data_IF_807722733095
#
_entry.id   IF_807722733095
#
_cell.length_a   1.000
_cell.length_b   1.000
_cell.length_c   1.000
_cell.angle_alpha   90.00
_cell.angle_beta   90.00
_cell.angle_gamma   90.00
#
_symmetry.space_group_name_H-M   'P 1'
#
loop_
_entity.id
_entity.type
_entity.pdbx_description
1 polymer ?
#
# COMPACT_ATOMS: atom_id res chain seq x y z
N UNK A 1 -19.14 14.31 4.40
CA UNK A 1 -18.44 14.66 3.08
C UNK A 1 -17.34 13.81 2.36
N UNK A 2 -17.08 13.23 1.39
CA UNK A 2 -16.31 12.18 0.57
C UNK A 2 -14.93 13.04 0.56
N UNK A 3 -14.28 12.89 1.66
CA UNK A 3 -12.89 13.16 1.42
C UNK A 3 -12.05 12.53 0.02
N UNK A 4 -11.43 13.01 -0.57
CA UNK A 4 -10.80 12.70 -1.64
C UNK A 4 -9.90 11.04 -0.94
N UNK A 5 -10.36 10.38 -2.18
CA UNK A 5 -9.61 8.90 -1.62
C UNK A 5 -7.95 8.54 -1.51
N UNK A 6 -7.55 9.32 -2.40
CA UNK A 6 -6.02 9.16 -3.58
C UNK A 6 -5.78 10.24 -3.32
N UNK A 7 -4.31 10.39 -2.26
CA UNK A 7 -3.44 11.42 -2.54
C UNK A 7 -2.38 11.30 -3.07
N UNK A 8 -1.62 12.40 -3.78
CA UNK A 8 -0.35 12.03 -4.23
C UNK A 8 0.96 13.09 -3.87
N UNK A 9 2.21 12.24 -4.09
CA UNK A 9 2.87 13.11 -3.81
C UNK A 9 4.24 13.12 -4.06
N UNK A 10 5.51 14.06 -4.64
CA UNK A 10 6.98 13.14 -4.72
C UNK A 10 6.80 14.14 -6.14
N UNK A 11 7.61 13.58 -7.44
CA UNK A 11 7.89 13.64 -8.47
C UNK A 11 6.91 13.24 -9.42
N UNK A 12 7.45 13.81 -11.07
CA UNK A 12 6.35 13.02 -12.23
C UNK A 12 7.29 11.83 -12.39
N UNK A 13 7.55 11.29 -11.49
CA UNK A 13 7.74 9.34 -12.04
C UNK A 13 6.90 8.74 -12.21
N UNK A 14 6.73 7.84 -12.80
CA UNK A 14 5.98 6.50 -13.09
C UNK A 14 6.30 5.40 -11.52
N UNK A 15 7.01 5.25 -10.96
CA UNK A 15 7.65 4.67 -9.69
C UNK A 15 7.11 4.72 -8.88
N UNK A 16 7.72 4.62 -7.66
CA UNK A 16 7.54 4.85 -6.46
C UNK A 16 7.07 4.06 -4.99
N UNK A 17 6.78 4.46 -3.94
CA UNK A 17 6.20 4.06 -3.00
C UNK A 17 4.83 4.40 -2.79
N UNK A 18 3.99 3.17 -2.09
CA UNK A 18 2.43 3.56 -1.73
C UNK A 18 1.73 3.11 -0.25
N UNK A 19 1.26 3.89 0.42
CA UNK A 19 0.24 3.59 1.54
C UNK A 19 -0.78 2.98 1.17
N UNK A 20 -1.40 1.94 1.76
CA UNK A 20 -2.72 1.68 1.29
C UNK A 20 -3.23 1.44 3.26
N UNK A 21 -4.47 2.56 2.79
CA UNK A 21 -5.22 2.43 3.83
C UNK A 21 -6.05 1.36 4.36
N UNK A 22 -6.27 0.21 5.47
CA UNK A 22 -7.05 -0.75 4.86
C UNK A 22 -8.10 -0.39 5.89
N UNK A 23 -9.90 -1.07 5.95
CA UNK A 23 -10.22 -1.33 7.01
C UNK A 23 -10.79 -2.66 6.85
N UNK A 24 -10.70 -3.36 8.35
CA UNK A 24 -11.24 -5.09 8.57
C UNK A 24 -12.42 -4.60 9.12
N UNK A 25 -13.46 -5.00 8.92
CA UNK A 25 -14.91 -4.43 9.34
C UNK A 25 -15.28 -5.75 10.34
N UNK A 26 -14.54 -6.95 10.39
CA UNK A 26 -14.80 -8.34 11.42
C UNK A 26 -13.38 -8.86 11.37
N UNK A 27 -13.24 -9.79 12.46
CA UNK A 27 -11.95 -10.49 13.08
C UNK A 27 -11.54 -11.61 11.79
N UNK A 28 -10.88 -11.86 11.30
CA UNK A 28 -10.55 -12.73 10.17
C UNK A 28 -9.28 -13.90 10.93
N UNK A 29 -9.43 -14.99 10.49
CA UNK A 29 -8.44 -15.66 10.62
C UNK A 29 -7.79 -16.31 9.30
N UNK A 30 -6.57 -15.74 9.15
CA UNK A 30 -5.81 -15.70 7.89
C UNK A 30 -4.74 -16.06 7.49
N UNK A 31 -4.34 -17.37 6.59
CA UNK A 31 -2.77 -17.76 6.10
C UNK A 31 -2.61 -16.61 5.20
N UNK A 32 -0.77 -15.75 5.50
CA UNK A 32 -0.24 -15.35 4.50
C UNK A 32 0.37 -16.03 3.49
N UNK A 33 -0.06 -17.07 2.69
CA UNK A 33 1.02 -17.84 1.79
C UNK A 33 1.68 -18.80 2.86
N UNK A 34 2.60 -18.99 2.19
CA UNK A 34 3.96 -19.87 3.04
C UNK A 34 4.66 -18.92 4.15
N UNK A 35 3.96 -18.02 4.90
CA UNK A 35 4.26 -17.10 5.88
C UNK A 35 3.90 -17.75 7.37
N UNK A 36 5.35 -18.24 8.13
CA UNK A 36 5.22 -18.94 9.22
C UNK A 36 4.70 -20.57 8.82
N UNK A 37 5.57 -20.72 7.84
CA UNK A 37 5.02 -22.15 7.49
C UNK A 37 3.43 -22.24 6.95
N UNK A 38 2.81 -21.40 6.57
CA UNK A 38 1.54 -21.26 6.59
C UNK A 38 0.62 -20.96 7.99
N UNK A 39 1.10 -20.87 9.07
CA UNK A 39 0.10 -20.35 10.16
C UNK A 39 -0.85 -19.33 10.43
N UNK A 40 -2.21 -20.18 10.31
CA UNK A 40 -2.73 -19.18 10.53
C UNK A 40 -2.62 -17.61 11.63
N UNK A 41 -2.70 -16.08 11.15
CA UNK A 41 -2.63 -15.19 12.17
C UNK A 41 -4.55 -14.77 12.86
N UNK A 42 -4.91 -14.47 13.50
CA UNK A 42 -5.96 -13.80 14.14
C UNK A 42 -6.10 -12.26 13.88
N UNK A 43 -6.76 -11.57 12.75
CA UNK A 43 -6.88 -10.28 12.76
C UNK A 43 -7.90 -9.85 13.10
N UNK A 44 -7.82 -9.07 14.23
CA UNK A 44 -8.30 -8.67 15.15
C UNK A 44 -9.36 -7.34 13.86
N UNK A 45 -11.09 -7.14 14.13
CA UNK A 45 -11.50 -5.79 13.43
C UNK A 45 -10.89 -4.76 13.61
N UNK A 46 -10.26 -3.79 12.52
CA UNK A 46 -9.98 -2.37 12.76
C UNK A 46 -9.62 -2.27 11.80
N UNK A 47 -8.50 -1.18 11.67
CA UNK A 47 -7.47 0.11 11.24
C UNK A 47 -6.05 -0.87 10.61
N UNK A 48 -5.74 -1.03 9.10
CA UNK A 48 -4.22 -1.62 8.86
C UNK A 48 -3.72 -0.74 7.82
N UNK A 49 -2.60 -0.24 8.17
CA UNK A 49 -1.49 0.14 7.29
C UNK A 49 -0.61 -0.75 6.44
N UNK A 50 -0.80 -0.20 5.00
CA UNK A 50 0.22 -1.05 4.29
C UNK A 50 1.36 -0.61 3.66
N UNK A 51 2.60 -0.25 3.62
CA UNK A 51 3.92 0.46 2.93
C UNK A 51 4.12 -0.74 2.11
N UNK A 52 4.14 -0.16 0.76
CA UNK A 52 4.96 -1.06 -0.27
C UNK A 52 5.16 -0.12 -1.26
N UNK A 53 6.53 -1.02 -2.21
CA UNK A 53 7.01 -0.06 -3.61
C UNK A 53 7.22 -0.89 -5.01
N UNK A 54 6.78 -0.22 -5.80
CA UNK A 54 7.08 -0.54 -6.97
C UNK A 54 7.81 0.09 -8.34
N UNK A 55 9.07 -0.39 -7.99
CA UNK A 55 10.14 0.35 -8.87
C UNK A 55 10.96 -0.63 -9.31
N UNK A 56 9.94 -0.84 -10.31
CA UNK A 56 10.54 -1.76 -11.78
C UNK A 56 10.82 -0.64 -12.95
N UNK A 57 11.79 -1.38 -13.53
CA UNK A 57 12.45 -0.47 -14.42
C UNK A 57 12.44 -0.58 -16.23
N UNK A 58 11.11 -1.37 -16.32
CA UNK A 58 11.04 -1.76 -17.43
C UNK A 58 10.28 -0.37 -18.70
N UNK A 59 11.19 -0.04 -19.64
CA UNK A 59 10.39 0.94 -20.89
C UNK A 59 9.52 0.77 -21.19
N UNK A 60 8.09 1.95 -20.93
CA UNK A 60 7.19 2.46 -20.87
C UNK A 60 6.25 1.47 -20.06
N UNK A 61 6.90 1.38 -19.07
CA UNK A 61 6.13 0.55 -17.95
C UNK A 61 5.54 1.61 -16.77
N UNK A 62 4.25 1.33 -16.77
CA UNK A 62 3.79 1.94 -15.16
C UNK A 62 3.44 1.41 -13.72
N UNK A 63 5.07 1.26 -13.13
CA UNK A 63 4.95 -0.07 -12.42
C UNK A 63 4.57 0.35 -10.74
N UNK A 64 4.21 1.52 -10.31
CA UNK A 64 2.94 2.00 -9.47
C UNK A 64 1.48 1.96 -10.06
N UNK A 65 1.08 1.97 -10.50
CA UNK A 65 -0.35 2.03 -11.76
C UNK A 65 -0.37 0.27 -11.77
N UNK A 66 0.22 -0.59 -12.07
CA UNK A 66 0.13 -1.69 -12.37
C UNK A 66 -0.50 -2.38 -10.95
N UNK A 67 0.53 -2.39 -10.18
CA UNK A 67 0.70 -2.62 -8.54
C UNK A 67 -0.57 -2.07 -7.73
N UNK A 68 -0.72 -1.00 -7.95
CA UNK A 68 -2.26 -0.80 -6.94
C UNK A 68 -3.74 -1.05 -7.74
N UNK A 69 -3.73 -1.52 -8.66
CA UNK A 69 -4.77 -1.96 -9.72
C UNK A 69 -4.60 -3.29 -9.36
N UNK A 70 -3.40 -3.87 -9.07
CA UNK A 70 -3.36 -5.32 -8.49
C UNK A 70 -4.42 -5.18 -7.14
N UNK A 71 -3.60 -4.55 -6.46
CA UNK A 71 -4.22 -4.13 -4.85
C UNK A 71 -5.53 -4.15 -5.01
N UNK A 72 -6.44 -3.22 -5.35
CA UNK A 72 -7.30 -2.89 -5.97
C UNK A 72 -8.52 -4.12 -6.39
N UNK A 73 -7.80 -5.09 -6.98
CA UNK A 73 -8.54 -6.31 -7.66
C UNK A 73 -8.37 -7.50 -6.79
N UNK A 74 -9.31 -8.21 -6.79
CA UNK A 74 -9.63 -9.64 -6.11
C UNK A 74 -9.43 -10.51 -7.20
N UNK A 75 -9.43 -11.66 -7.33
CA UNK A 75 -9.00 -13.30 -7.59
C UNK A 75 -10.31 -13.46 -8.33
N UNK A 76 -10.49 -14.13 -9.32
CA UNK A 76 -11.47 -14.83 -10.30
C UNK A 76 -12.26 -13.96 -10.86
N UNK A 77 -13.74 -14.00 -10.38
CA UNK A 77 -15.02 -12.93 -10.72
C UNK A 77 -15.17 -12.05 -9.13
N UNK A 78 -14.11 -12.08 -8.38
CA UNK A 78 -14.11 -11.47 -7.24
C UNK A 78 -14.55 -9.74 -7.56
N UNK A 79 -15.51 -9.08 -6.75
CA UNK A 79 -15.52 -8.04 -7.49
C UNK A 79 -14.53 -6.83 -6.84
N UNK A 80 -13.76 -6.05 -7.41
CA UNK A 80 -12.83 -5.46 -7.43
C UNK A 80 -13.18 -4.17 -5.64
N UNK A 81 -11.94 -3.32 -5.19
CA UNK A 81 -12.42 -2.66 -4.49
C UNK A 81 -13.49 -1.65 -4.38
N UNK A 82 -13.87 -0.88 -4.22
CA UNK A 82 -14.78 0.21 -4.40
C UNK A 82 -13.99 1.30 -4.51
N UNK A 83 -12.72 1.45 -3.79
CA UNK A 83 -11.82 2.36 -4.77
C UNK A 83 -11.44 2.47 -5.78
N UNK A 84 -11.35 1.39 -6.24
CA UNK A 84 -10.45 1.04 -8.02
C UNK A 84 -11.11 2.34 -9.01
N UNK A 85 -12.51 1.99 -9.14
CA UNK A 85 -12.99 3.15 -10.46
C UNK A 85 -12.15 4.85 -9.80
N UNK A 86 -12.13 5.45 -8.48
CA UNK A 86 -11.57 6.90 -8.19
C UNK A 86 -9.46 6.22 -8.59
N UNK A 87 -9.39 5.30 -8.34
CA UNK A 87 -7.92 5.07 -8.47
C UNK A 87 -7.63 5.07 -9.98
N UNK A 88 -8.70 4.59 -10.67
CA UNK A 88 -8.50 4.47 -12.51
C UNK A 88 -8.28 5.36 -12.79
N UNK A 89 -9.40 6.66 -12.07
CA UNK A 89 -9.00 8.03 -12.65
C UNK A 89 -8.20 9.23 -12.20
N UNK A 90 -7.95 9.01 -10.97
CA UNK A 90 -6.59 9.51 -10.97
C UNK A 90 -5.46 8.92 -11.26
N UNK A 91 -5.00 8.01 -11.46
CA UNK A 91 -3.79 7.99 -12.44
C UNK A 91 -3.98 7.83 -13.48
N UNK A 92 -5.01 8.24 -14.29
CA UNK A 92 -5.18 8.73 -15.44
C UNK A 92 -4.56 10.51 -15.41
N UNK A 93 -5.68 10.78 -14.50
CA UNK A 93 -5.50 12.49 -14.24
C UNK A 93 -3.98 12.84 -14.29
N UNK A 94 -3.55 11.55 -13.19
CA UNK A 94 -1.75 12.00 -13.42
C UNK A 94 -0.71 11.60 -14.00
N UNK A 95 -1.23 10.91 -15.00
CA UNK A 95 -0.39 10.45 -16.25
C UNK A 95 0.17 9.64 -15.94
N UNK A 96 -0.18 8.28 -14.78
CA UNK A 96 0.40 7.28 -14.33
C UNK A 96 0.07 6.06 -14.96
N UNK A 97 -1.03 6.30 -16.02
CA UNK A 97 -1.32 5.09 -16.51
C UNK A 97 -1.62 5.51 -18.13
N UNK A 98 -1.03 4.55 -19.53
CA UNK A 98 -2.24 5.01 -20.80
C UNK A 98 -3.25 3.98 -20.64
N UNK A 99 -4.00 4.27 -21.85
CA UNK A 99 -5.28 3.69 -21.73
C UNK A 99 -5.79 2.21 -21.93
N UNK A 100 -4.37 1.61 -22.01
CA UNK A 100 -4.37 0.04 -22.23
C UNK A 100 -3.17 -0.39 -20.84
N UNK A 101 -2.95 0.75 -19.78
CA UNK A 101 -2.18 0.04 -18.50
C UNK A 101 -3.18 -0.61 -17.28
N UNK A 102 -4.27 -0.13 -17.54
CA UNK A 102 -4.92 -0.61 -16.41
C UNK A 102 -6.22 -1.63 -16.50
N UNK A 103 -5.57 -2.59 -17.50
CA UNK A 103 -6.29 -4.21 -17.77
C UNK A 103 -5.64 -5.03 -17.19
N UNK A 104 -6.14 -5.96 -16.10
CA UNK A 104 -5.83 -7.20 -15.58
C UNK A 104 -5.86 -8.55 -16.20
N UNK A 105 -5.19 -9.61 -16.68
CA UNK A 105 -6.03 -10.54 -17.02
C UNK A 105 -6.37 -11.49 -16.43
N UNK A 106 -5.96 -11.94 -15.40
CA UNK A 106 -5.84 -12.76 -14.28
C UNK A 106 -5.23 -12.64 -12.59
N UNK A 107 -5.39 -12.17 -11.74
CA UNK A 107 -4.69 -11.57 -10.41
C UNK A 107 -4.60 -13.56 -9.42
N UNK A 108 -3.30 -13.81 -9.46
CA UNK A 108 -2.71 -14.55 -8.44
C UNK A 108 -2.50 -13.96 -7.32
N UNK A 109 -2.53 -14.56 -6.35
CA UNK A 109 -1.78 -14.03 -4.60
C UNK A 109 -0.46 -13.84 -4.89
N UNK A 110 0.04 -12.83 -4.90
CA UNK A 110 1.65 -12.90 -5.03
C UNK A 110 2.47 -12.23 -3.34
N UNK A 111 1.71 -11.23 -2.94
CA UNK A 111 2.19 -10.75 -1.52
C UNK A 111 1.24 -10.80 -0.53
N UNK A 112 2.15 -10.44 0.77
CA UNK A 112 1.34 -11.18 1.69
C UNK A 112 -0.33 -10.34 1.98
N UNK A 113 -0.46 -9.01 1.28
CA UNK A 113 -1.21 -8.03 1.35
C UNK A 113 -2.07 -8.52 0.80
N UNK A 114 -1.70 -9.08 -0.67
CA UNK A 114 -3.34 -9.70 -1.57
C UNK A 114 -4.00 -10.64 -0.42
N UNK A 115 -3.44 -11.27 0.36
CA UNK A 115 -4.39 -12.30 0.78
C UNK A 115 -5.25 -11.36 2.28
N UNK A 116 -5.39 -10.33 3.00
CA UNK A 116 -5.80 -9.79 3.43
C UNK A 116 -6.58 -9.05 2.42
N UNK A 117 -6.08 -8.51 1.10
CA UNK A 117 -7.03 -7.64 0.02
C UNK A 117 -7.79 -8.56 -0.50
N UNK A 118 -7.87 -9.83 -0.48
CA UNK A 118 -8.84 -10.91 -0.70
C UNK A 118 -9.86 -11.51 0.38
N UNK A 119 -10.18 -10.86 1.62
CA UNK A 119 -11.21 -11.15 2.37
C UNK A 119 -12.04 -9.93 2.13
N UNK A 120 -13.31 -10.53 2.06
CA UNK A 120 -14.69 -9.51 1.70
C UNK A 120 -14.92 -8.73 2.77
N UNK A 121 -14.43 -8.95 3.99
CA UNK A 121 -14.30 -8.17 5.57
C UNK A 121 -13.63 -6.71 5.05
N UNK A 122 -12.25 -7.14 3.92
CA UNK A 122 -11.75 -5.83 3.93
C UNK A 122 -11.88 -4.91 3.06
N UNK A 123 -11.57 -3.80 3.00
CA UNK A 123 -11.84 -2.61 2.34
C UNK A 123 -10.63 -1.83 1.84
N UNK A 124 -10.11 -0.93 1.23
CA UNK A 124 -9.33 0.07 0.82
C UNK A 124 -10.28 1.44 0.93
N UNK A 125 -9.85 1.84 2.04
CA UNK A 125 -10.54 3.29 2.20
C UNK A 125 -9.76 4.46 1.67
N UNK A 126 -8.51 3.93 1.73
CA UNK A 126 -7.28 5.37 1.17
C UNK A 126 -5.70 4.90 0.83
N UNK A 127 -5.46 5.48 -0.66
CA UNK A 127 -4.63 5.52 -1.07
C UNK A 127 -3.49 6.60 -0.73
N UNK A 128 -2.01 6.72 -0.30
CA UNK A 128 -1.19 7.48 -0.91
C UNK A 128 -0.23 7.11 -1.50
N UNK A 129 0.27 7.71 -2.54
CA UNK A 129 0.94 7.41 -3.83
C UNK A 129 2.09 8.73 -3.52
N UNK A 130 3.34 8.46 -3.52
CA UNK A 130 4.86 9.04 -3.36
C UNK A 130 5.15 8.07 -4.87
N UNK A 131 5.76 9.47 -5.59
CA UNK A 131 6.01 9.34 -6.83
C UNK A 131 7.69 9.74 -6.61
N UNK A 132 8.51 8.84 -6.63
CA UNK A 132 9.65 9.04 -6.38
C UNK A 132 10.70 7.78 -7.34
N UNK A 133 12.00 8.03 -7.57
CA UNK A 133 12.79 6.78 -8.41
C UNK A 133 13.35 5.86 -6.99
N UNK A 134 13.38 6.87 -6.64
CA UNK A 134 14.19 6.32 -4.68
C UNK A 134 13.52 5.21 -3.81
N UNK A 135 14.48 4.28 -3.70
CA UNK A 135 13.66 3.19 -1.82
C UNK A 135 12.97 4.03 -1.29
N UNK A 136 11.91 4.72 -0.79
CA UNK A 136 11.42 5.17 0.72
C UNK A 136 11.15 4.72 1.40
N UNK A 137 10.89 3.52 1.33
CA UNK A 137 10.22 2.40 2.17
C UNK A 137 11.25 2.14 3.30
N UNK A 138 12.35 2.24 3.46
CA UNK A 138 13.16 2.11 4.60
C UNK A 138 12.87 3.10 5.96
N UNK A 139 12.48 4.66 5.51
CA UNK A 139 12.67 6.19 6.27
C UNK A 139 11.15 5.88 5.88
N UNK A 140 10.19 5.88 5.24
CA UNK A 140 8.85 5.16 5.56
C UNK A 140 8.83 4.54 6.92
N UNK A 141 8.82 3.50 6.44
CA UNK A 141 8.92 2.38 7.35
C UNK A 141 9.28 2.65 9.23
N UNK A 142 10.58 3.23 9.14
CA UNK A 142 10.84 3.26 10.44
C UNK A 142 10.12 4.76 11.00
N UNK A 143 9.83 5.72 10.34
CA UNK A 143 8.42 6.49 10.68
C UNK A 143 7.67 5.92 10.93
N UNK A 144 6.82 5.43 10.55
CA UNK A 144 5.86 4.77 10.70
C UNK A 144 5.39 4.02 11.97
N UNK A 145 6.67 3.19 12.26
CA UNK A 145 6.73 2.20 13.29
C UNK A 145 7.07 2.76 14.86
N UNK A 146 7.42 4.02 14.78
CA UNK A 146 7.77 5.11 15.72
C UNK A 146 6.82 5.94 15.73
N UNK A 147 5.67 5.30 15.19
CA UNK A 147 4.24 6.47 15.23
C UNK A 147 3.40 6.08 16.18
N UNK A 148 2.99 6.87 17.37
CA UNK A 148 2.17 6.70 19.10
C UNK A 148 0.75 5.64 17.94
N UNK A 149 0.49 6.63 17.07
CA UNK A 149 -1.20 5.55 16.38
C UNK A 149 -1.07 4.10 15.54
N UNK A 150 0.33 3.75 15.78
CA UNK A 150 0.84 2.20 14.96
C UNK A 150 1.39 1.57 16.02
N UNK A 151 1.56 0.02 14.90
CA UNK A 151 1.84 -0.93 16.44
C UNK A 151 2.10 -2.15 15.11
N UNK A 152 2.98 -2.36 15.22
CA UNK A 152 3.42 -4.28 14.50
C UNK A 152 2.53 -5.17 14.73
N UNK A 153 1.71 -5.32 13.81
CA UNK A 153 1.01 -6.49 13.70
C UNK A 153 1.18 -7.81 13.57
N UNK A 154 2.53 -8.33 12.94
CA UNK A 154 3.42 -9.62 12.97
C UNK A 154 4.58 -8.97 12.09
N UNK A 155 6.42 -9.06 13.16
CA UNK A 155 7.21 -8.85 12.59
C UNK A 155 7.37 -9.71 10.70
N UNK A 156 7.74 -8.96 10.29
CA UNK A 156 8.36 -9.45 8.93
C UNK A 156 7.41 -10.00 8.20
N UNK A 157 6.19 -9.47 8.32
CA UNK A 157 4.68 -9.70 7.05
C UNK A 157 4.91 -8.32 6.62
N UNK A 158 5.16 -8.87 5.37
CA UNK A 158 5.39 -7.67 3.75
C UNK A 158 6.47 -7.56 3.27
N UNK A 159 7.84 -7.45 3.93
CA UNK A 159 8.71 -7.08 4.28
C UNK A 159 9.51 -8.18 3.97
N UNK A 160 9.33 -9.22 2.79
CA UNK A 160 10.16 -10.45 2.40
C UNK A 160 11.55 -9.74 1.93
N UNK A 161 11.53 -8.48 1.65
CA UNK A 161 13.10 -8.23 0.52
C UNK A 161 13.80 -6.97 1.87
N UNK A 162 13.25 -7.14 3.13
CA UNK A 162 14.57 -6.42 4.14
C UNK A 162 13.81 -7.19 5.29
N UNK A 163 15.32 -7.27 5.69
CA UNK A 163 15.08 -8.03 7.16
C UNK A 163 14.88 -7.81 8.48
N UNK A 164 14.39 -6.51 8.09
CA UNK A 164 14.24 -5.96 9.52
C UNK A 164 12.75 -4.93 9.83
N UNK A 165 11.89 -5.24 8.71
CA UNK A 165 10.78 -4.27 8.47
C UNK A 165 9.28 -5.38 8.71
N UNK A 166 8.63 -4.28 9.21
CA UNK A 166 7.28 -5.04 8.87
C UNK A 166 6.69 -4.27 8.04
N UNK A 167 5.93 -4.43 6.93
CA UNK A 167 5.49 -3.61 5.98
C UNK A 167 3.44 -3.60 6.16
N UNK A 168 2.90 -4.16 7.14
CA UNK A 168 1.79 -4.44 7.87
C UNK A 168 1.74 -3.55 8.79
N UNK A 169 1.38 -2.82 9.80
CA UNK A 169 0.76 -2.37 10.50
C UNK A 169 -0.81 -1.94 11.37
N UNK A 170 -1.05 -2.15 12.31
CA UNK A 170 -2.46 -1.83 12.75
C UNK A 170 -2.60 -0.53 13.45
N UNK A 171 -3.65 0.09 12.75
CA UNK A 171 -3.43 2.00 13.69
C UNK A 171 -5.03 1.92 14.29
N UNK A 172 -4.94 2.79 15.33
CA UNK A 172 -5.63 3.24 16.03
C UNK A 172 -6.65 4.67 15.12
N UNK A 173 -6.22 5.48 15.04
CA UNK A 173 -6.44 6.47 14.46
C UNK A 173 -5.90 6.55 12.86
N UNK A 174 -6.95 6.17 11.61
CA UNK A 174 -5.98 6.22 10.18
C UNK A 174 -6.30 7.91 9.61
N UNK A 175 -7.10 8.36 10.17
CA UNK A 175 -7.59 9.60 10.00
C UNK A 175 -6.37 10.86 9.84
N UNK A 176 -6.05 10.70 11.60
CA UNK A 176 -5.10 11.02 12.32
C UNK A 176 -3.37 11.08 11.85
N UNK A 177 -3.28 9.47 11.50
CA UNK A 177 -1.97 9.09 11.31
C UNK A 177 -2.15 9.84 9.83
N UNK A 178 -2.97 9.55 8.93
CA UNK A 178 -2.90 10.17 7.10
C UNK A 178 -2.59 11.63 7.41
N UNK A 179 -3.30 12.71 8.32
CA UNK A 179 -3.23 13.97 8.32
C UNK A 179 -1.54 14.32 8.76
N UNK A 180 -1.01 13.68 9.92
CA UNK A 180 0.27 13.90 10.18
C UNK A 180 1.57 13.30 8.93
N UNK A 181 1.03 12.59 8.85
CA UNK A 181 2.04 11.95 7.51
C UNK A 181 1.81 12.96 6.69
N UNK A 182 0.90 13.46 5.84
CA UNK A 182 0.91 14.05 4.67
C UNK A 182 1.45 15.52 5.57
N UNK A 183 1.15 16.29 6.20
CA UNK A 183 2.20 17.11 6.82
C UNK A 183 3.66 16.67 6.93
N UNK A 184 3.97 15.69 7.18
CA UNK A 184 5.69 15.48 7.64
C UNK A 184 6.50 15.02 6.22
N UNK A 185 4.93 14.09 5.45
CA UNK A 185 5.67 13.68 3.56
C UNK A 185 6.89 14.63 3.42
N UNK A 186 6.79 15.91 3.02
CA UNK A 186 7.81 16.82 2.35
C UNK A 186 9.48 16.83 3.11
N UNK A 187 9.38 16.76 4.68
CA UNK A 187 10.44 17.01 5.18
C UNK A 187 10.99 14.76 5.21
N UNK A 188 10.40 14.09 5.30
CA UNK A 188 11.15 12.58 4.89
C UNK A 188 11.17 12.35 3.84
N UNK A 189 10.19 12.78 2.66
CA UNK A 189 11.08 12.90 1.00
C UNK A 189 12.51 13.59 0.96
N UNK A 190 12.56 14.85 1.83
CA UNK A 190 13.75 15.82 2.05
C UNK A 190 15.09 14.77 2.17
N UNK A 191 14.60 14.24 3.77
CA UNK A 191 15.98 13.40 4.45
C UNK A 191 16.44 12.08 4.01
N UNK A 192 15.78 12.03 2.53
CA UNK A 192 16.03 10.87 1.51
C UNK A 192 17.31 11.19 0.69
N UNK A 193 17.09 12.11 0.40
CA UNK A 193 17.69 12.74 -0.78
C UNK A 193 19.50 12.83 -0.15
N UNK A 194 19.41 13.51 1.23
CA UNK A 194 21.25 13.82 1.91
C UNK A 194 21.76 12.14 2.22
N UNK A 195 20.93 11.21 2.20
CA UNK A 195 21.35 10.18 2.93
C UNK A 195 22.14 8.92 1.53
N UNK A 196 22.20 9.55 0.71
CA UNK A 196 23.21 9.13 -1.10
C UNK A 196 24.50 9.05 -0.82
N UNK A 197 25.51 8.68 0.44
CA UNK A 197 26.22 8.58 0.40
C UNK A 197 26.54 7.08 0.72
#
# INVERSE_FOLDING_TARGET
MTGQQITFSGSNERQGTYLLFISLSKTVRLAFGSFMKGKTLLLPAGHYLYLGSALGNGDNSFPLARRLIRHTSRTGDGNPHAIRKALQSALRKNRLAGDHALGIKQKKLHWHIDYLLECPESRITHIVIIRKAEKLEPVLSRYLEAHPDTSVFAQRLGAQDTKNSTHLLQCNDPDALREQLLRDLPGIVSACDDHSC
#
